data_IF_131312441587
#
_entry.id   IF_131312441587
#
_cell.length_a   1.000
_cell.length_b   1.000
_cell.length_c   1.000
_cell.angle_alpha   90.00
_cell.angle_beta   90.00
_cell.angle_gamma   90.00
#
_symmetry.space_group_name_H-M   'P 1'
#
loop_
_entity.id
_entity.type
_entity.pdbx_description
1 polymer ?
#
# COMPACT_ATOMS: atom_id res chain seq x y z
N UNK A 1 6.22 9.63 13.27
CA UNK A 1 5.30 10.07 14.12
C UNK A 1 5.06 8.42 14.10
N UNK A 2 4.54 7.85 15.64
CA UNK A 2 4.78 6.45 15.65
C UNK A 2 3.89 6.37 16.99
N UNK A 3 2.82 5.29 17.02
CA UNK A 3 1.60 4.77 18.10
C UNK A 3 2.13 3.71 18.42
N UNK A 4 1.53 3.41 19.93
CA UNK A 4 2.02 2.53 20.72
C UNK A 4 0.77 1.80 21.55
N UNK A 5 0.34 0.32 21.13
CA UNK A 5 -0.35 0.01 22.42
C UNK A 5 0.04 -1.31 22.74
N UNK A 6 0.35 -1.61 24.27
CA UNK A 6 1.04 -2.83 24.09
C UNK A 6 2.14 -2.95 23.55
N UNK A 7 2.10 -4.24 23.11
CA UNK A 7 3.35 -4.85 21.96
C UNK A 7 3.49 -4.55 20.32
N UNK A 8 1.94 -3.98 20.25
CA UNK A 8 1.65 -3.24 18.78
C UNK A 8 2.28 -1.79 18.77
N UNK A 9 2.77 -1.60 17.26
CA UNK A 9 3.15 -0.18 17.06
C UNK A 9 2.85 -0.48 15.68
N UNK A 10 2.36 1.27 15.81
CA UNK A 10 1.96 1.64 14.21
C UNK A 10 2.52 3.07 13.91
N UNK A 11 3.68 2.74 12.55
CA UNK A 11 4.45 3.58 11.62
C UNK A 11 4.23 3.74 11.08
N UNK A 12 4.74 4.82 9.84
CA UNK A 12 4.73 5.55 8.41
C UNK A 12 5.70 3.67 8.10
N UNK A 13 5.23 3.70 7.43
CA UNK A 13 5.87 2.34 6.06
C UNK A 13 7.08 3.07 5.44
N UNK A 14 7.45 2.39 5.41
CA UNK A 14 9.00 2.42 5.07
C UNK A 14 9.28 2.16 3.31
N UNK A 15 10.65 2.40 2.47
CA UNK A 15 11.07 1.94 1.55
C UNK A 15 11.82 0.18 2.40
N UNK A 16 12.36 0.47 3.07
CA UNK A 16 13.06 -0.55 3.71
C UNK A 16 11.95 -1.93 4.19
N UNK A 17 10.66 -1.55 4.38
CA UNK A 17 9.72 -2.71 4.50
C UNK A 17 9.03 -3.42 3.47
N UNK A 18 9.38 -3.06 2.39
CA UNK A 18 8.77 -4.23 1.34
C UNK A 18 9.45 -5.48 1.16
N UNK A 19 10.14 -6.15 1.39
CA UNK A 19 10.32 -7.56 1.86
C UNK A 19 9.46 -8.15 2.86
N UNK A 20 8.92 -7.69 3.78
CA UNK A 20 8.32 -7.91 4.81
C UNK A 20 6.64 -7.66 4.54
N UNK A 21 6.57 -6.41 3.67
CA UNK A 21 4.93 -6.61 3.30
C UNK A 21 4.88 -7.54 1.87
N UNK A 22 5.68 -7.52 1.22
CA UNK A 22 5.68 -8.64 -0.38
C UNK A 22 5.54 -10.18 0.88
N UNK A 23 6.09 -10.76 1.89
CA UNK A 23 6.15 -11.90 2.21
C UNK A 23 4.67 -11.84 2.68
N UNK A 24 4.04 -10.94 3.90
CA UNK A 24 2.75 -11.18 4.14
C UNK A 24 1.61 -11.24 3.13
N UNK A 25 1.67 -10.46 2.11
CA UNK A 25 0.68 -10.37 1.04
C UNK A 25 0.80 -11.68 0.42
N UNK A 26 2.08 -12.17 0.66
CA UNK A 26 2.18 -13.59 -0.48
C UNK A 26 1.31 -14.71 0.60
N UNK A 27 1.68 -14.53 1.69
CA UNK A 27 1.01 -15.31 2.51
C UNK A 27 -0.61 -15.60 2.74
N UNK A 28 -0.97 -14.36 2.46
CA UNK A 28 -2.45 -14.01 3.10
C UNK A 28 -3.21 -13.85 1.44
N UNK A 29 -2.82 -14.09 0.15
CA UNK A 29 -3.38 -14.06 -1.05
C UNK A 29 -4.45 -14.15 -1.18
N UNK A 30 -4.82 -15.73 -0.41
CA UNK A 30 -6.25 -16.10 -1.03
C UNK A 30 -7.07 -15.68 -0.38
N UNK A 31 -6.92 -15.12 1.06
CA UNK A 31 -7.81 -14.39 1.89
C UNK A 31 -7.91 -12.95 1.50
N UNK A 32 -6.89 -12.20 1.24
CA UNK A 32 -7.15 -11.04 0.65
C UNK A 32 -7.89 -10.90 -0.84
N UNK A 33 -7.70 -11.73 -1.74
CA UNK A 33 -8.70 -11.62 -3.02
C UNK A 33 -9.84 -10.88 -2.79
N UNK A 34 -10.60 -11.44 -2.69
CA UNK A 34 -12.21 -10.46 -2.33
C UNK A 34 -11.86 -9.13 -2.12
N UNK A 35 -10.64 -8.55 -1.20
CA UNK A 35 -11.50 -7.48 -0.58
C UNK A 35 -10.17 -6.79 -1.45
N UNK A 36 -9.48 -6.97 -2.37
CA UNK A 36 -8.57 -5.87 -2.95
C UNK A 36 -9.45 -5.35 -3.90
N UNK A 37 -8.95 -4.05 -4.57
CA UNK A 37 -9.44 -3.22 -5.34
C UNK A 37 -9.06 -3.60 -6.69
N UNK A 38 -9.53 -3.89 -7.48
CA UNK A 38 -8.94 -4.12 -9.29
C UNK A 38 -9.06 -2.92 -9.83
N UNK A 39 -8.37 -3.16 -10.72
CA UNK A 39 -8.00 -2.15 -11.65
C UNK A 39 -8.89 -1.83 -11.97
N UNK A 40 -9.80 -0.51 -12.83
CA UNK A 40 -10.87 -0.33 -13.30
C UNK A 40 -10.37 -0.20 -14.72
N UNK A 41 -10.87 -0.98 -15.42
CA UNK A 41 -10.73 -1.24 -17.23
C UNK A 41 -10.25 0.27 -17.75
N UNK A 42 -9.63 0.29 -18.70
CA UNK A 42 -9.15 1.97 -19.37
C UNK A 42 -10.26 2.41 -20.25
N UNK A 43 -10.57 3.70 -19.75
CA UNK A 43 -11.20 4.68 -20.33
C UNK A 43 -11.08 4.56 -21.86
N UNK A 44 -12.32 4.62 -22.73
CA UNK A 44 -11.91 4.49 -24.54
C UNK A 44 -11.11 5.99 -24.41
N UNK A 45 -9.53 5.19 -25.20
CA UNK A 45 -8.93 6.22 -25.64
C UNK A 45 -7.88 6.81 -24.35
N UNK A 46 -8.28 6.45 -23.12
CA UNK A 46 -7.70 6.59 -21.77
C UNK A 46 -6.24 5.71 -21.86
N UNK A 47 -5.38 6.19 -20.83
CA UNK A 47 -3.85 5.31 -20.51
C UNK A 47 -4.75 4.21 -19.84
N UNK A 48 -3.72 2.83 -19.96
CA UNK A 48 -4.10 1.77 -18.99
C UNK A 48 -3.81 1.92 -17.48
N UNK A 49 -4.96 2.26 -16.45
CA UNK A 49 -4.55 2.05 -15.11
C UNK A 49 -3.57 1.11 -14.85
N UNK A 50 -3.00 1.51 -14.11
CA UNK A 50 -1.94 -0.01 -13.19
C UNK A 50 -1.98 -0.14 -11.96
N UNK A 51 -1.69 -0.93 -11.08
CA UNK A 51 -1.85 -1.34 -9.63
C UNK A 51 -1.07 0.19 -9.23
N UNK A 52 -0.55 0.82 -8.16
CA UNK A 52 0.44 1.54 -7.45
C UNK A 52 1.99 0.57 -7.20
N UNK A 53 2.92 0.71 -7.81
CA UNK A 53 4.22 0.24 -7.41
C UNK A 53 4.26 0.28 -5.75
N UNK A 54 4.98 -0.52 -4.94
CA UNK A 54 5.01 0.03 -3.54
C UNK A 54 5.79 1.18 -3.43
N UNK A 55 6.64 0.99 -4.28
CA UNK A 55 7.94 2.43 -4.18
C UNK A 55 6.56 3.76 -4.14
N UNK A 56 5.67 4.09 -5.08
CA UNK A 56 4.63 5.06 -5.49
C UNK A 56 3.62 4.80 -4.56
N UNK A 57 3.36 3.95 -3.50
CA UNK A 57 2.44 4.18 -2.60
C UNK A 57 3.39 4.64 -1.03
N UNK A 58 4.70 3.92 -1.08
CA UNK A 58 5.19 4.65 -0.15
C UNK A 58 5.22 6.51 0.24
N UNK A 59 6.18 6.53 -1.30
CA UNK A 59 5.97 8.03 -2.30
C UNK A 59 5.09 8.62 -1.68
N UNK A 60 3.30 8.23 -2.00
CA UNK A 60 1.85 8.63 -1.53
C UNK A 60 1.85 9.21 -0.43
N UNK A 61 2.13 7.50 0.14
CA UNK A 61 1.55 7.89 1.79
C UNK A 61 2.28 9.04 2.63
N UNK A 62 3.66 8.78 2.23
CA UNK A 62 4.65 9.96 2.53
C UNK A 62 4.05 11.38 2.35
N UNK A 63 3.86 12.10 1.14
CA UNK A 63 3.66 12.94 0.90
C UNK A 63 2.34 13.55 1.31
N UNK A 64 0.61 12.67 2.03
CA UNK A 64 -0.53 12.68 2.41
C UNK A 64 -0.04 13.16 4.11
N UNK A 65 1.05 12.37 4.54
CA UNK A 65 1.39 12.67 5.81
C UNK A 65 2.35 14.04 6.12
N UNK A 66 2.91 14.12 4.90
CA UNK A 66 3.58 15.63 5.24
C UNK A 66 2.57 17.04 5.04
N UNK A 67 1.71 16.75 4.53
CA UNK A 67 0.39 17.74 4.34
C UNK A 67 -0.55 17.59 5.18
N UNK A 68 -0.28 16.51 6.37
CA UNK A 68 -1.54 16.75 7.49
C UNK A 68 -2.72 15.95 7.01
N UNK A 69 -2.54 14.78 6.47
CA UNK A 69 -4.33 14.28 5.90
C UNK A 69 -3.51 12.78 6.37
#
# INVERSE_FOLDING_TARGET
>A
MTLTDGEIVLRPIKMRDQRVWREVNRRNRDWLRPWEATVPPPAPGGPIAQRPTYRQMVRHLRAEANAGR
#
